data_IF_591525292596
#
_entry.id   IF_591525292596
#
_cell.length_a   1.000
_cell.length_b   1.000
_cell.length_c   1.000
_cell.angle_alpha   90.00
_cell.angle_beta   90.00
_cell.angle_gamma   90.00
#
_symmetry.space_group_name_H-M   'P 1'
#
loop_
_entity.id
_entity.type
_entity.pdbx_description
1 polymer ?
#
# COMPACT_ATOMS: atom_id res chain seq x y z
N UNK A 1 -23.36 -14.99 -6.66
CA UNK A 1 -21.33 -15.28 -6.51
C UNK A 1 -21.02 -15.34 -7.82
N UNK A 2 -20.44 -13.75 -8.23
CA UNK A 2 -19.56 -13.74 -9.44
C UNK A 2 -18.00 -13.72 -8.90
N UNK A 3 -17.46 -15.02 -9.87
CA UNK A 3 -16.22 -15.12 -9.76
C UNK A 3 -15.80 -13.79 -10.27
N UNK A 4 -14.71 -13.35 -9.16
CA UNK A 4 -13.84 -12.16 -9.80
C UNK A 4 -12.67 -13.40 -10.31
N UNK A 5 -12.79 -13.36 -12.06
CA UNK A 5 -10.96 -13.77 -12.23
C UNK A 5 -9.82 -14.15 -12.15
N UNK A 6 -9.81 -14.39 -11.61
CA UNK A 6 -8.33 -14.98 -10.94
C UNK A 6 -6.84 -14.38 -11.17
N UNK A 7 -6.91 -13.71 -12.72
CA UNK A 7 -5.84 -13.64 -13.42
C UNK A 7 -5.63 -11.95 -13.56
N UNK A 8 -6.23 -11.25 -12.74
CA UNK A 8 -6.60 -9.76 -12.83
C UNK A 8 -6.34 -9.08 -11.32
N UNK A 9 -6.34 -10.08 -10.44
CA UNK A 9 -6.44 -9.20 -8.76
C UNK A 9 -5.43 -9.19 -8.20
N UNK A 10 -3.84 -8.31 -8.58
CA UNK A 10 -2.78 -8.19 -7.91
C UNK A 10 -2.46 -8.42 -6.70
N UNK A 11 -3.70 -8.55 -5.74
CA UNK A 11 -3.43 -9.29 -4.03
C UNK A 11 -2.08 -10.27 -4.13
N UNK A 12 -2.46 -11.20 -4.65
CA UNK A 12 -1.64 -12.10 -4.52
C UNK A 12 0.03 -12.16 -4.70
N UNK A 13 0.05 -11.04 -5.54
CA UNK A 13 1.78 -10.68 -5.48
C UNK A 13 2.13 -10.06 -4.59
N UNK A 14 1.17 -9.10 -4.07
CA UNK A 14 1.20 -7.74 -3.16
C UNK A 14 1.41 -8.28 -1.64
N UNK A 15 0.12 -9.68 -1.76
CA UNK A 15 -0.15 -10.20 0.14
C UNK A 15 1.45 -11.04 -0.07
N UNK A 16 2.34 -11.39 -0.68
CA UNK A 16 3.78 -12.09 -0.51
C UNK A 16 4.54 -10.98 0.45
N UNK A 17 4.63 -9.99 -0.48
CA UNK A 17 5.23 -8.87 0.22
C UNK A 17 4.35 -8.44 1.81
N UNK A 18 5.57 -9.21 3.26
CA UNK A 18 5.43 -9.14 3.90
C UNK A 18 5.58 -7.70 5.11
N UNK A 19 4.45 -6.54 4.69
CA UNK A 19 4.46 -5.56 4.92
C UNK A 19 5.16 -4.57 6.56
N UNK A 20 4.76 -5.82 7.53
CA UNK A 20 4.72 -5.45 8.39
C UNK A 20 6.43 -5.19 9.31
N UNK A 21 6.41 -3.90 10.16
CA UNK A 21 8.20 -2.96 10.31
C UNK A 21 7.84 -2.51 9.16
N UNK A 22 7.79 -2.51 7.83
CA UNK A 22 7.66 -1.54 6.98
C UNK A 22 7.54 -0.51 7.16
N UNK A 23 8.54 1.18 6.28
CA UNK A 23 7.83 2.36 6.96
C UNK A 23 7.64 2.92 5.07
N UNK A 24 6.26 3.42 5.19
CA UNK A 24 5.69 4.34 3.86
C UNK A 24 6.70 5.30 3.87
N UNK A 25 7.79 6.05 3.35
CA UNK A 25 8.75 6.84 3.34
C UNK A 25 7.94 7.91 1.79
N UNK A 26 7.19 7.82 1.01
CA UNK A 26 7.17 8.97 0.41
C UNK A 26 5.91 8.38 -0.32
N UNK A 27 4.89 9.33 -0.69
CA UNK A 27 3.29 9.11 -1.39
C UNK A 27 3.84 9.98 -2.67
N UNK A 28 3.58 9.86 -3.94
CA UNK A 28 3.34 10.78 -4.98
C UNK A 28 2.01 10.28 -5.69
N UNK A 29 1.22 11.62 -5.84
CA UNK A 29 0.02 11.48 -6.60
C UNK A 29 0.40 12.22 -7.76
N UNK A 30 0.22 11.89 -9.01
CA UNK A 30 0.66 12.72 -10.18
C UNK A 30 -1.15 12.71 -10.70
N UNK A 31 -0.86 13.70 -11.90
CA UNK A 31 -2.17 13.94 -12.28
C UNK A 31 -1.93 14.14 -14.08
N UNK A 32 -2.44 13.30 -14.51
CA UNK A 32 -2.07 12.85 -16.37
C UNK A 32 -2.99 14.25 -16.74
N UNK A 33 -2.77 14.64 -18.17
CA UNK A 33 -3.24 15.48 -18.99
C UNK A 33 -4.61 15.14 -19.28
N UNK A 34 -4.93 13.72 -19.28
CA UNK A 34 -6.67 13.17 -19.40
C UNK A 34 -7.70 13.03 -18.61
N UNK A 35 -6.90 13.52 -17.35
CA UNK A 35 -7.64 13.48 -15.81
C UNK A 35 -7.31 12.21 -14.91
N UNK A 36 -6.56 11.27 -15.87
CA UNK A 36 -6.29 10.15 -14.76
C UNK A 36 -5.14 10.58 -13.68
N UNK A 37 -5.61 9.56 -12.65
CA UNK A 37 -4.50 9.84 -11.70
C UNK A 37 -3.63 8.72 -11.43
N UNK A 38 -2.06 8.98 -11.27
CA UNK A 38 -1.14 7.88 -10.60
C UNK A 38 -0.65 8.04 -9.26
N UNK A 39 -0.43 6.90 -8.60
CA UNK A 39 -0.07 6.95 -7.27
C UNK A 39 1.95 6.31 -7.62
N UNK A 40 2.96 6.95 -6.88
CA UNK A 40 4.02 5.94 -6.45
C UNK A 40 4.11 6.25 -5.30
N UNK A 41 4.02 4.75 -4.49
CA UNK A 41 4.37 4.81 -3.35
C UNK A 41 5.61 4.39 -2.97
N UNK A 42 6.64 4.75 -2.27
CA UNK A 42 7.95 4.14 -1.72
C UNK A 42 8.42 3.60 -0.25
N UNK A 43 8.44 2.51 -0.39
CA UNK A 43 8.51 1.67 0.97
C UNK A 43 9.71 1.79 1.56
N UNK A 44 10.24 2.11 3.13
CA UNK A 44 11.46 1.05 2.97
C UNK A 44 10.95 -0.08 3.40
N UNK A 45 10.95 -1.01 2.94
CA UNK A 45 10.93 -2.13 3.08
C UNK A 45 11.56 -3.42 4.08
N UNK A 46 11.07 -3.78 5.35
CA UNK A 46 11.66 -4.26 6.30
C UNK A 46 11.90 -5.77 5.75
N UNK A 47 13.22 -6.50 5.41
CA UNK A 47 13.82 -7.93 4.56
C UNK A 47 13.50 -8.55 5.49
N UNK A 48 12.90 -9.30 6.52
CA UNK A 48 12.59 -10.00 7.28
C UNK A 48 13.57 -11.33 6.89
N UNK A 49 13.34 -11.98 5.68
CA UNK A 49 14.33 -12.94 5.02
C UNK A 49 15.60 -12.79 4.69
N UNK A 50 15.67 -12.13 4.37
CA UNK A 50 16.90 -11.58 4.13
C UNK A 50 17.88 -11.47 5.82
N UNK A 51 17.41 -11.25 6.27
CA UNK A 51 18.03 -10.64 7.91
C UNK A 51 18.06 -12.16 8.97
N UNK A 52 17.60 -13.18 8.35
CA UNK A 52 17.75 -14.29 9.40
C UNK A 52 18.94 -14.61 10.07
N UNK A 53 20.01 -14.28 9.47
CA UNK A 53 21.57 -14.98 10.13
C UNK A 53 22.46 -13.21 10.40
N UNK A 54 21.62 -12.15 10.59
CA UNK A 54 22.44 -11.16 11.33
C UNK A 54 21.79 -11.18 12.61
N UNK A 55 23.11 -11.30 13.44
CA UNK A 55 22.72 -11.17 15.24
C UNK A 55 22.78 -9.36 15.37
N UNK A 56 21.63 -8.68 15.04
CA UNK A 56 21.05 -8.25 16.33
C UNK A 56 21.20 -6.65 16.33
N UNK A 57 22.43 -6.26 15.40
CA UNK A 57 22.65 -4.26 15.30
C UNK A 57 22.56 -4.02 13.87
N UNK A 58 22.63 -4.22 12.67
CA UNK A 58 22.28 -4.01 11.80
C UNK A 58 20.91 -4.27 10.85
N UNK A 59 19.61 -4.13 10.75
CA UNK A 59 18.81 -4.95 9.78
C UNK A 59 18.81 -4.12 8.16
N UNK A 60 19.22 -4.94 7.16
CA UNK A 60 19.04 -4.33 6.20
C UNK A 60 17.60 -4.44 5.80
N UNK A 61 17.01 -2.82 4.73
CA UNK A 61 15.93 -2.48 4.77
C UNK A 61 16.24 -2.39 2.76
N UNK A 62 15.26 -2.63 1.94
CA UNK A 62 15.11 -2.45 0.53
C UNK A 62 14.12 -1.68 0.56
N UNK A 63 14.72 -0.49 -0.25
CA UNK A 63 13.56 0.42 -0.58
C UNK A 63 12.69 -0.05 -1.46
N UNK A 64 11.47 -0.20 -1.76
CA UNK A 64 10.16 -1.13 -2.68
C UNK A 64 9.26 0.28 -3.36
N UNK A 65 9.29 0.45 -4.52
CA UNK A 65 8.66 1.26 -5.35
C UNK A 65 7.25 0.54 -5.58
N UNK A 66 6.24 0.81 -5.20
CA UNK A 66 4.46 0.30 -5.99
C UNK A 66 4.32 1.70 -6.47
N UNK A 67 4.21 1.30 -8.42
CA UNK A 67 3.05 2.02 -8.55
C UNK A 67 1.45 1.59 -8.96
N UNK A 68 0.93 2.56 -9.56
CA UNK A 68 -0.52 2.28 -9.90
C UNK A 68 -0.76 3.60 -11.24
N UNK A 69 -1.14 2.92 -11.97
CA UNK A 69 -1.24 3.42 -13.28
C UNK A 69 -2.78 4.40 -13.38
N UNK A 70 -3.39 4.35 -12.63
CA UNK A 70 -4.76 4.31 -12.67
C UNK A 70 -5.45 4.34 -11.35
N UNK A 71 -5.70 5.49 -10.41
CA UNK A 71 -6.23 5.42 -8.98
C UNK A 71 -6.88 6.01 -8.83
N UNK A 72 -8.21 5.20 -8.90
CA UNK A 72 -9.62 5.00 -8.50
C UNK A 72 -10.15 6.25 -7.15
N UNK A 73 -9.34 5.36 -5.97
CA UNK A 73 -9.70 5.99 -4.66
C UNK A 73 -8.41 5.92 -4.32
N UNK A 74 -8.07 6.94 -3.30
CA UNK A 74 -6.93 7.28 -2.54
C UNK A 74 -7.61 8.67 -0.77
N UNK A 75 -7.18 7.64 0.11
CA UNK A 75 -8.00 8.16 1.32
C UNK A 75 -6.68 8.07 2.27
N UNK A 76 -6.14 8.75 2.95
CA UNK A 76 -5.26 8.78 4.52
C UNK A 76 -6.20 9.22 5.71
N UNK A 77 -5.62 8.69 6.74
CA UNK A 77 -6.21 9.46 8.30
C UNK A 77 -4.57 9.58 8.86
N UNK A 78 -3.91 9.39 8.40
CA UNK A 78 -2.45 9.31 8.70
C UNK A 78 -1.95 10.71 9.76
N UNK A 79 -1.55 10.94 10.74
CA UNK A 79 -0.61 12.29 12.07
C UNK A 79 0.17 12.44 10.04
N UNK A 80 0.62 13.88 10.57
CA UNK A 80 0.80 15.10 9.40
C UNK A 80 2.06 14.22 9.17
N UNK A 81 2.32 13.80 8.02
CA UNK A 81 3.40 13.25 7.06
C UNK A 81 4.25 13.95 7.10
N UNK A 82 3.88 15.78 7.13
CA UNK A 82 4.85 17.01 6.43
C UNK A 82 5.71 17.36 8.19
N UNK A 83 4.87 17.30 9.07
CA UNK A 83 5.79 17.43 10.39
C UNK A 83 6.18 16.70 11.81
N UNK A 84 6.58 14.96 11.40
CA UNK A 84 6.05 14.27 12.31
C UNK A 84 7.44 13.43 11.74
N UNK A 85 8.56 13.94 11.84
CA UNK A 85 10.05 13.17 11.62
C UNK A 85 10.63 11.34 12.24
N UNK A 86 9.12 10.89 12.88
CA UNK A 86 9.02 9.51 12.73
C UNK A 86 7.89 8.78 11.66
N UNK A 87 8.66 8.12 11.18
CA UNK A 87 8.41 7.13 10.03
C UNK A 87 7.24 6.27 10.55
N UNK A 88 6.15 6.49 9.41
CA UNK A 88 5.11 5.55 9.69
C UNK A 88 5.23 4.13 9.67
N UNK A 89 5.57 3.61 10.53
CA UNK A 89 5.67 2.31 10.58
C UNK A 89 4.27 1.21 9.90
N UNK A 90 4.43 0.06 9.34
CA UNK A 90 3.06 -0.30 9.05
C UNK A 90 3.13 -1.74 10.02
N UNK A 91 1.77 -1.65 10.49
CA UNK A 91 1.66 -2.23 11.44
C UNK A 91 0.86 -3.97 11.03
N UNK A 92 -0.67 -3.54 10.16
CA UNK A 92 -0.68 -4.48 9.34
C UNK A 92 -1.04 -4.19 7.84
N UNK A 93 -1.55 -4.73 6.66
CA UNK A 93 -1.62 -4.84 5.32
C UNK A 93 -3.37 -5.22 5.33
N UNK A 94 -4.31 -4.39 4.75
CA UNK A 94 -5.58 -5.18 4.23
C UNK A 94 -5.79 -5.12 3.18
N UNK A 95 -6.54 -5.70 2.42
CA UNK A 95 -6.73 -6.31 0.93
C UNK A 95 -7.95 -5.87 1.13
N UNK A 96 -8.81 -5.57 -0.43
CA UNK A 96 -9.82 -6.23 -0.98
C UNK A 96 -11.42 -5.62 -0.14
N UNK A 97 -10.85 -4.15 0.44
CA UNK A 97 -11.44 -2.84 1.58
C UNK A 97 -12.00 -1.92 0.67
N UNK A 98 -13.27 -1.91 0.55
CA UNK A 98 -14.44 -1.07 -0.44
C UNK A 98 -14.11 -1.36 -1.95
N UNK A 99 -13.60 -2.33 -2.34
CA UNK A 99 -13.46 -2.89 -3.65
C UNK A 99 -15.24 -3.49 -4.28
N UNK A 100 -15.88 -4.31 -3.27
CA UNK A 100 -17.55 -4.58 -3.76
C UNK A 100 -17.73 -3.38 -4.31
N UNK A 101 -17.99 -2.50 -3.34
CA UNK A 101 -18.72 -0.72 -3.58
C UNK A 101 -18.32 -0.45 -5.07
N UNK A 102 -17.10 -0.14 -5.13
CA UNK A 102 -16.47 0.14 -6.05
C UNK A 102 -16.66 -0.73 -7.61
N UNK A 103 -17.08 -2.15 -7.35
CA UNK A 103 -17.55 -3.13 -8.66
C UNK A 103 -18.89 -3.10 -9.03
N UNK A 104 -19.76 -2.77 -7.99
CA UNK A 104 -21.03 -2.18 -8.43
C UNK A 104 -21.76 -1.07 -8.76
N UNK A 105 -20.31 0.13 -8.59
CA UNK A 105 -20.83 1.53 -8.85
C UNK A 105 -20.29 1.18 -10.27
N UNK A 106 -18.95 0.64 -11.04
CA UNK A 106 -18.82 0.48 -12.36
C UNK A 106 -19.72 -0.56 -13.13
N UNK A 107 -20.42 -1.93 -12.68
CA UNK A 107 -21.15 -2.15 -13.02
C UNK A 107 -22.30 -1.22 -13.36
N UNK A 108 -22.93 -0.62 -12.55
CA UNK A 108 -24.14 -0.02 -12.92
C UNK A 108 -24.15 1.16 -13.90
N UNK A 109 -22.44 1.58 -14.19
CA UNK A 109 -22.17 2.42 -15.23
C UNK A 109 -22.48 1.58 -16.37
N UNK A 110 -21.82 0.26 -16.86
CA UNK A 110 -22.03 -0.80 -17.87
C UNK A 110 -23.15 -0.91 -17.76
N UNK A 111 -24.11 -1.16 -17.10
CA UNK A 111 -25.31 -1.23 -17.96
C UNK A 111 -26.17 -0.08 -18.23
N UNK A 112 -26.03 1.50 -17.97
CA UNK A 112 -26.32 2.49 -18.36
C UNK A 112 -25.54 3.13 -19.69
N UNK A 113 -24.38 2.70 -20.31
CA UNK A 113 -23.35 3.41 -21.18
C UNK A 113 -22.69 2.39 -21.88
N UNK A 114 -23.71 2.25 -23.08
CA UNK A 114 -23.22 1.68 -24.14
C UNK A 114 -21.59 1.69 -24.65
N UNK A 115 -21.13 1.16 -24.41
CA UNK A 115 -19.39 1.08 -24.13
C UNK A 115 -18.53 1.58 -23.44
N UNK A 116 -19.00 1.59 -22.06
CA UNK A 116 -18.59 1.92 -21.48
C UNK A 116 -17.01 0.61 -20.43
N UNK A 117 -16.31 1.11 -20.39
CA UNK A 117 -15.02 0.29 -20.04
C UNK A 117 -14.45 0.65 -18.77
N UNK A 118 -14.12 0.22 -17.82
CA UNK A 118 -14.40 0.39 -16.17
C UNK A 118 -12.78 0.72 -16.12
N UNK A 119 -12.36 2.06 -15.69
CA UNK A 119 -10.82 2.28 -16.15
C UNK A 119 -10.16 1.09 -14.91
N UNK A 120 -10.87 0.74 -13.92
CA UNK A 120 -10.18 -0.17 -12.58
C UNK A 120 -10.18 -1.22 -13.30
N UNK A 121 -11.79 -2.54 -13.32
CA UNK A 121 -11.75 -3.46 -13.66
C UNK A 121 -11.48 -4.16 -15.25
N UNK A 122 -10.94 -3.10 -16.16
CA UNK A 122 -11.18 -3.70 -17.66
C UNK A 122 -9.25 -3.40 -17.82
N UNK A 123 -8.82 -2.96 -17.28
CA UNK A 123 -6.91 -3.31 -16.91
C UNK A 123 -6.64 -4.19 -16.33
N UNK A 124 -5.25 -4.19 -16.25
CA UNK A 124 -4.67 -5.73 -15.55
C UNK A 124 -4.44 -5.21 -14.04
N UNK A 125 -4.00 -5.93 -13.31
CA UNK A 125 -3.16 -6.22 -11.76
C UNK A 125 -4.38 -4.61 -10.81
N UNK A 126 -5.72 -5.24 -11.06
CA UNK A 126 -6.23 -4.35 -9.77
C UNK A 126 -5.61 -4.65 -8.55
N UNK A 127 -5.79 -4.12 -7.62
CA UNK A 127 -6.33 -4.11 -6.01
C UNK A 127 -6.84 -3.12 -5.16
N UNK A 128 -6.92 -3.27 -4.22
CA UNK A 128 -7.40 -2.87 -3.01
C UNK A 128 -6.68 -2.89 -1.64
N UNK A 129 -5.69 -1.83 -1.64
CA UNK A 129 -4.77 -2.22 -0.43
C UNK A 129 -4.80 -0.77 0.37
N UNK A 130 -4.94 -1.61 1.97
CA UNK A 130 -4.57 -0.35 3.42
C UNK A 130 -3.61 -0.58 3.99
N UNK A 131 -2.35 -0.03 4.00
CA UNK A 131 -2.04 -0.19 5.24
C UNK A 131 -2.27 0.64 6.45
N UNK A 132 -2.83 -0.17 7.50
CA UNK A 132 -2.92 0.70 8.85
C UNK A 132 -1.15 0.81 9.48
N UNK A 133 -0.97 1.99 9.76
CA UNK A 133 0.10 2.92 10.76
C UNK A 133 0.11 3.03 12.03
N UNK A 134 0.88 3.40 12.89
CA UNK A 134 1.03 4.20 13.82
C UNK A 134 0.70 5.38 13.80
N UNK A 135 0.29 6.11 14.26
CA UNK A 135 -0.24 7.46 14.50
C UNK A 135 0.89 8.27 15.70
N UNK A 136 0.84 7.36 16.26
CA UNK A 136 1.63 8.48 17.80
C UNK A 136 2.83 7.60 18.26
N UNK A 137 4.14 8.01 18.99
CA UNK A 137 5.08 7.75 19.76
C UNK A 137 4.27 6.73 20.78
N UNK A 138 3.33 6.46 21.29
CA UNK A 138 2.97 5.81 22.82
C UNK A 138 2.16 4.33 21.98
N UNK A 139 2.23 4.17 20.51
CA UNK A 139 1.58 2.65 20.27
C UNK A 139 0.31 2.31 20.40
N UNK A 140 -0.67 3.35 20.94
CA UNK A 140 -2.13 2.95 21.59
C UNK A 140 -2.93 2.35 20.28
N UNK A 141 -3.80 1.08 20.29
CA UNK A 141 -3.96 0.17 19.44
C UNK A 141 -5.60 1.55 18.78
N UNK A 142 -6.00 2.30 19.83
CA UNK A 142 -7.34 3.01 19.39
C UNK A 142 -6.61 4.39 18.63
N UNK A 143 -5.55 4.71 18.10
CA UNK A 143 -5.28 6.05 17.54
C UNK A 143 -4.49 5.51 16.24
N UNK A 144 -4.66 4.51 15.27
CA UNK A 144 -4.35 4.42 14.32
C UNK A 144 -4.50 5.06 13.41
N UNK A 145 -3.61 5.40 12.26
CA UNK A 145 -3.39 5.82 11.08
C UNK A 145 -3.43 4.68 9.92
N UNK A 146 -4.08 5.24 9.01
CA UNK A 146 -3.96 4.22 7.63
C UNK A 146 -3.66 5.23 6.34
N UNK A 147 -3.30 4.55 4.84
CA UNK A 147 -3.18 4.68 3.77
C UNK A 147 -4.07 3.79 2.86
N UNK A 148 -4.95 4.29 2.32
CA UNK A 148 -5.57 2.92 1.64
C UNK A 148 -6.02 3.79 -0.04
N UNK A 149 -5.53 2.60 -1.03
CA UNK A 149 -5.91 2.99 -2.24
C UNK A 149 -6.16 1.75 -2.90
N UNK A 150 -7.50 2.04 -4.42
CA UNK A 150 -7.99 0.97 -5.02
C UNK A 150 -7.55 2.04 -6.45
N UNK A 151 -6.65 0.76 -7.01
CA UNK A 151 -6.59 0.94 -8.54
C UNK A 151 -6.01 -0.20 -9.43
N UNK A 152 -5.39 -0.01 -10.54
CA UNK A 152 -5.19 -0.39 -11.93
C UNK A 152 -3.99 -0.51 -12.62
N UNK A 153 -3.62 -1.59 -13.01
CA UNK A 153 -1.93 -1.89 -13.51
C UNK A 153 -1.08 -1.46 -12.44
N UNK A 154 -1.38 -2.11 -11.48
CA UNK A 154 -0.09 -1.85 -10.30
C UNK A 154 0.69 -2.85 -10.76
N UNK A 155 2.08 -2.82 -10.30
CA UNK A 155 3.43 -2.72 -10.46
C UNK A 155 4.23 -2.91 -8.96
N UNK A 156 5.15 -3.21 -8.46
CA UNK A 156 5.93 -2.75 -7.97
C UNK A 156 7.78 -3.18 -8.50
N UNK A 157 8.79 -2.71 -8.19
CA UNK A 157 9.48 -2.99 -8.22
C UNK A 157 10.49 -2.54 -7.17
N UNK A 158 11.74 -3.06 -6.89
CA UNK A 158 13.16 -3.08 -5.94
C UNK A 158 13.69 -1.67 -6.71
N UNK A 159 13.94 -0.88 -6.09
CA UNK A 159 14.71 0.36 -6.26
C UNK A 159 16.05 0.71 -5.72
N UNK A 160 17.31 1.18 -6.18
CA UNK A 160 18.19 1.63 -5.58
C UNK A 160 18.42 2.30 -4.27
N UNK A 161 18.79 2.14 -3.24
CA UNK A 161 18.86 2.61 -1.78
C UNK A 161 18.63 1.45 -0.55
N UNK A 162 19.48 2.08 0.13
CA UNK A 162 19.88 1.17 1.42
C UNK A 162 19.42 1.92 2.65
N UNK A 163 18.52 1.78 3.67
CA UNK A 163 18.25 2.16 5.22
C UNK A 163 18.50 1.52 5.93
N UNK A 164 19.67 1.53 6.50
CA UNK A 164 20.28 0.97 7.89
C UNK A 164 19.41 1.73 9.57
N UNK A 165 19.34 0.84 10.37
CA UNK A 165 18.76 1.46 11.18
C UNK A 165 17.92 -0.11 12.19
N UNK A 166 17.69 0.63 13.36
CA UNK A 166 17.33 -0.61 14.12
C UNK A 166 15.81 -0.13 14.41
N UNK A 167 14.95 -1.50 14.52
CA UNK A 167 13.39 -1.53 14.80
C UNK A 167 13.60 -1.37 16.02
N UNK A 168 12.65 0.01 16.77
CA UNK A 168 12.64 -0.03 18.25
C UNK A 168 12.06 -1.45 18.60
N UNK A 169 12.53 -2.45 19.32
CA UNK A 169 12.22 -3.57 20.00
C UNK A 169 11.94 -3.14 21.26
N UNK A 170 10.10 -2.74 21.43
CA UNK A 170 10.23 -2.29 22.84
C UNK A 170 11.21 -3.10 23.68
N UNK A 171 11.94 -2.95 24.84
CA UNK A 171 12.44 -3.72 25.59
C UNK A 171 11.07 -4.14 26.97
N UNK A 172 10.58 -5.23 27.15
CA UNK A 172 9.73 -5.34 28.11
C UNK A 172 11.14 -5.12 29.77
N UNK A 173 11.08 -4.44 30.36
CA UNK A 173 11.59 -4.14 31.75
C UNK A 173 11.26 -5.29 32.33
N UNK A 174 11.76 -6.34 32.75
CA UNK A 174 11.22 -7.53 33.55
C UNK A 174 11.09 -6.42 35.05
#
# INVERSE_FOLDING_TARGET
MSVIDSDKNYKLELDKLYFHDSEISSINILYKDNGDRTLELIIDYYNWEGNNDKSGIEWDWRKLKITVDYLAVFEWNAPDYVNNYQASVVLETKFDKGLEEIYEIEKSKQRKFNNYKSPIFSRSNYASVEFIMNSFDDGLIGDTGYIRFIGSDIQYSWIEGQKYGQIHIPIKEE
#
